data_IF_662954803182
#
_entry.id   IF_662954803182
#
_cell.length_a   1.000
_cell.length_b   1.000
_cell.length_c   1.000
_cell.angle_alpha   90.00
_cell.angle_beta   90.00
_cell.angle_gamma   90.00
#
_symmetry.space_group_name_H-M   'P 1'
#
loop_
_entity.id
_entity.type
_entity.pdbx_description
1 polymer ?
#
# COMPACT_ATOMS: atom_id res chain seq x y z
N UNK A 1 2.28 -25.34 6.21
CA UNK A 1 2.62 -26.37 6.85
C UNK A 1 2.57 -27.35 5.38
N UNK A 2 1.54 -27.02 4.79
CA UNK A 2 1.02 -27.82 3.52
C UNK A 2 1.67 -27.86 2.41
N UNK A 3 2.68 -26.88 2.00
CA UNK A 3 3.38 -26.85 1.06
C UNK A 3 4.18 -28.19 0.83
N UNK A 4 4.14 -28.69 -0.72
CA UNK A 4 5.00 -30.66 -0.91
C UNK A 4 6.08 -29.77 -1.36
N UNK A 5 6.30 -28.76 -2.10
CA UNK A 5 7.32 -28.60 -2.63
C UNK A 5 8.67 -27.67 -1.66
N UNK A 6 9.29 -27.32 -2.46
CA UNK A 6 10.65 -26.49 -1.12
C UNK A 6 10.25 -24.63 -1.60
N UNK A 7 9.90 -24.50 -2.95
CA UNK A 7 9.39 -23.05 -3.17
C UNK A 7 7.86 -22.95 -3.78
N UNK A 8 6.72 -22.00 -2.96
CA UNK A 8 5.32 -22.19 -3.23
C UNK A 8 5.56 -21.11 -3.84
N UNK A 9 4.42 -20.68 -4.25
CA UNK A 9 3.40 -18.99 -4.39
C UNK A 9 2.08 -19.19 -3.50
N UNK A 10 2.32 -17.62 -3.06
CA UNK A 10 1.12 -17.26 -2.08
C UNK A 10 0.32 -16.31 -3.17
N UNK A 11 -1.01 -16.31 -2.80
CA UNK A 11 -1.50 -15.18 -3.55
C UNK A 11 -2.57 -14.50 -1.96
N UNK A 12 -2.28 -13.38 -1.90
CA UNK A 12 -3.76 -13.08 -1.27
C UNK A 12 -5.00 -13.08 -1.68
N UNK A 13 -5.83 -13.53 -1.19
CA UNK A 13 -7.50 -13.58 -1.48
C UNK A 13 -8.13 -12.27 -2.02
N UNK A 14 -7.43 -11.25 -2.18
CA UNK A 14 -7.92 -9.93 -2.51
C UNK A 14 -6.98 -9.29 -4.10
N UNK A 15 -6.12 -10.83 -4.67
CA UNK A 15 -5.49 -10.68 -5.45
C UNK A 15 -6.19 -11.22 -6.75
N UNK A 16 -6.59 -10.83 -7.91
CA UNK A 16 -7.27 -11.60 -9.29
C UNK A 16 -5.42 -11.39 -10.34
N UNK A 17 -5.49 -12.77 -10.43
CA UNK A 17 -4.33 -13.26 -10.85
C UNK A 17 -4.22 -12.91 -12.34
N UNK A 18 -3.32 -12.22 -13.25
CA UNK A 18 -3.20 -12.52 -14.76
C UNK A 18 -3.00 -14.20 -14.91
N UNK A 19 -3.28 -14.76 -16.37
CA UNK A 19 -3.14 -15.86 -16.50
C UNK A 19 -1.63 -15.79 -17.51
N UNK A 20 -1.64 -14.78 -18.03
CA UNK A 20 0.52 -15.23 -18.08
C UNK A 20 0.98 -15.34 -17.38
N UNK A 21 0.63 -15.13 -15.90
CA UNK A 21 1.84 -15.49 -14.42
C UNK A 21 1.80 -16.61 -14.54
N UNK A 22 1.22 -17.62 -15.30
CA UNK A 22 1.27 -19.25 -14.93
C UNK A 22 2.30 -19.46 -15.93
N UNK A 23 2.81 -18.58 -17.20
CA UNK A 23 3.68 -18.90 -17.94
C UNK A 23 5.58 -18.31 -17.34
N UNK A 24 4.96 -18.05 -16.64
CA UNK A 24 6.41 -17.10 -15.88
C UNK A 24 7.55 -18.72 -15.35
N UNK A 25 9.09 -18.47 -15.34
CA UNK A 25 9.79 -19.00 -15.27
C UNK A 25 10.46 -18.43 -14.20
N UNK A 26 11.49 -18.59 -13.13
CA UNK A 26 12.40 -18.64 -12.26
C UNK A 26 13.69 -18.67 -12.86
N UNK A 27 14.44 -18.10 -13.23
CA UNK A 27 15.75 -18.35 -13.62
C UNK A 27 16.81 -19.11 -12.13
N UNK A 28 16.55 -19.96 -11.68
CA UNK A 28 17.11 -20.60 -10.28
C UNK A 28 18.83 -20.27 -9.96
N UNK A 29 19.67 -20.36 -11.35
CA UNK A 29 20.88 -19.39 -11.41
C UNK A 29 21.24 -18.55 -10.99
N UNK A 30 20.22 -17.46 -11.52
CA UNK A 30 20.24 -15.75 -11.58
C UNK A 30 20.06 -15.35 -9.98
N UNK A 31 18.52 -16.52 -9.33
CA UNK A 31 17.93 -16.02 -8.78
C UNK A 31 18.26 -16.21 -7.08
N UNK A 32 17.95 -14.91 -6.02
CA UNK A 32 18.52 -15.68 -4.73
C UNK A 32 17.70 -16.67 -3.63
N UNK A 33 18.02 -18.14 -4.16
CA UNK A 33 16.78 -18.48 -3.68
C UNK A 33 16.39 -18.54 -2.05
N UNK A 34 17.08 -17.81 -1.32
CA UNK A 34 16.28 -17.46 0.37
C UNK A 34 15.83 -15.93 0.25
N UNK A 35 15.88 -15.23 -0.87
CA UNK A 35 15.08 -14.23 -1.12
C UNK A 35 13.24 -14.21 -1.18
N UNK A 36 12.69 -13.63 -0.43
CA UNK A 36 11.01 -13.51 -0.47
C UNK A 36 11.03 -12.59 -2.15
N UNK A 37 10.23 -13.26 -2.86
CA UNK A 37 10.08 -12.84 -4.31
C UNK A 37 8.78 -12.30 -4.69
N UNK A 38 8.99 -10.47 -4.89
CA UNK A 38 7.60 -10.19 -4.70
C UNK A 38 7.08 -9.82 -6.15
N UNK A 39 6.33 -9.98 -7.08
CA UNK A 39 5.81 -9.40 -7.92
C UNK A 39 5.07 -8.20 -8.13
N UNK A 40 4.67 -7.13 -8.84
CA UNK A 40 4.56 -6.25 -8.46
C UNK A 40 2.32 -6.43 -9.16
N UNK A 41 1.87 -5.55 -7.91
CA UNK A 41 0.33 -5.81 -8.60
C UNK A 41 -0.42 -4.12 -8.72
N UNK A 42 -1.47 -4.36 -9.49
CA UNK A 42 -1.81 -3.30 -9.96
C UNK A 42 -2.95 -2.90 -9.08
N UNK A 43 -3.06 -1.60 -8.17
CA UNK A 43 -4.34 -1.43 -7.26
C UNK A 43 -5.37 -0.71 -8.52
N UNK A 44 -6.47 -1.73 -8.20
CA UNK A 44 -7.74 -1.30 -8.87
C UNK A 44 -8.42 0.03 -8.76
N UNK A 45 -8.23 0.71 -7.50
CA UNK A 45 -8.68 2.10 -7.22
C UNK A 45 -8.04 2.78 -7.83
N UNK A 46 -7.00 3.26 -7.61
CA UNK A 46 -5.88 4.39 -7.90
C UNK A 46 -4.88 4.17 -8.85
N UNK A 47 -4.98 2.78 -9.81
CA UNK A 47 -4.33 2.13 -10.87
C UNK A 47 -2.26 2.28 -10.95
N UNK A 48 -1.64 2.45 -9.45
CA UNK A 48 -0.34 2.15 -8.93
C UNK A 48 -0.47 1.01 -9.05
N UNK A 49 0.79 0.83 -9.63
CA UNK A 49 1.51 -0.71 -9.70
C UNK A 49 3.24 -0.32 -8.96
N UNK A 50 2.78 -0.99 -8.00
CA UNK A 50 3.73 -1.13 -6.78
C UNK A 50 4.04 -2.92 -5.95
N UNK A 51 5.23 -3.45 -5.93
CA UNK A 51 5.09 -4.44 -4.71
C UNK A 51 4.12 -4.09 -3.73
N UNK A 52 2.95 -5.21 -3.56
CA UNK A 52 2.58 -4.82 -2.49
C UNK A 52 2.55 -6.04 -1.67
N UNK A 53 3.11 -7.32 -1.90
CA UNK A 53 3.15 -8.20 -1.29
C UNK A 53 1.93 -9.38 -1.74
N UNK A 54 0.70 -9.15 -2.30
CA UNK A 54 -0.13 -9.81 -2.81
C UNK A 54 0.47 -10.58 -4.06
N UNK A 55 1.15 -11.43 -4.45
CA UNK A 55 1.89 -12.14 -4.90
C UNK A 55 3.29 -12.32 -4.78
N UNK A 56 3.42 -13.40 -4.28
CA UNK A 56 4.76 -13.63 -3.53
C UNK A 56 5.19 -14.52 -3.57
N UNK A 57 6.44 -15.13 -4.28
CA UNK A 57 6.81 -16.60 -4.17
C UNK A 57 7.98 -17.19 -2.39
N UNK A 58 7.93 -17.85 -2.15
CA UNK A 58 8.77 -18.07 -0.81
C UNK A 58 9.61 -19.08 -1.31
N UNK A 59 10.64 -19.16 -0.45
CA UNK A 59 11.56 -20.52 0.05
C UNK A 59 10.61 -20.86 1.37
N UNK A 60 10.21 -22.09 1.45
CA UNK A 60 9.70 -22.95 2.60
C UNK A 60 10.47 -22.92 4.34
N UNK A 61 11.54 -22.66 3.31
CA UNK A 61 12.64 -23.17 4.91
C UNK A 61 12.59 -21.56 5.59
N UNK A 62 12.55 -20.21 4.49
CA UNK A 62 12.61 -19.09 5.13
C UNK A 62 10.86 -18.81 5.81
N UNK A 63 10.23 -19.47 5.76
CA UNK A 63 8.80 -19.04 6.10
C UNK A 63 8.79 -19.92 7.27
N UNK A 64 9.63 -21.24 7.34
CA UNK A 64 9.18 -21.54 8.42
C UNK A 64 9.77 -20.90 9.79
N UNK A 65 10.90 -20.07 9.65
CA UNK A 65 11.80 -19.32 10.81
C UNK A 65 10.97 -17.98 10.60
N UNK A 66 10.23 -17.45 9.76
CA UNK A 66 10.08 -15.90 9.51
C UNK A 66 8.91 -15.64 11.11
N UNK A 67 8.86 -14.41 11.40
CA UNK A 67 7.73 -14.15 12.25
C UNK A 67 6.80 -13.48 11.61
N UNK A 68 5.58 -13.65 11.65
CA UNK A 68 4.58 -12.98 11.18
C UNK A 68 4.52 -11.85 11.88
N UNK A 69 3.68 -10.61 11.58
CA UNK A 69 3.26 -9.32 12.25
C UNK A 69 2.99 -9.43 13.42
N UNK A 70 1.83 -10.66 13.39
CA UNK A 70 1.42 -10.67 14.59
C UNK A 70 2.34 -11.46 15.86
N UNK A 71 3.27 -11.83 15.98
CA UNK A 71 4.91 -11.83 16.95
C UNK A 71 5.42 -10.94 16.37
N UNK A 72 5.28 -9.83 15.92
CA UNK A 72 7.04 -8.96 15.49
C UNK A 72 6.43 -7.65 16.86
N UNK A 73 6.54 -8.07 17.97
CA UNK A 73 6.32 -7.76 19.32
C UNK A 73 7.33 -6.44 19.94
N UNK A 74 8.30 -5.69 18.74
CA UNK A 74 9.54 -5.09 19.02
C UNK A 74 9.17 -3.84 18.57
N UNK A 75 9.27 -2.82 19.14
CA UNK A 75 9.17 -1.37 19.47
C UNK A 75 10.29 -0.82 17.63
N UNK A 76 10.78 -1.44 17.24
CA UNK A 76 11.49 -1.15 16.11
C UNK A 76 11.21 -1.53 15.07
N UNK A 77 10.25 -2.69 14.63
CA UNK A 77 10.48 -2.93 13.27
C UNK A 77 8.62 -3.06 12.96
N UNK A 78 8.16 -2.84 11.70
CA UNK A 78 8.17 -3.87 10.80
C UNK A 78 6.34 -3.66 10.86
N UNK A 79 5.79 -2.58 10.44
CA UNK A 79 4.78 -2.12 10.07
C UNK A 79 4.29 -3.13 9.02
N UNK A 80 5.21 -3.96 8.16
CA UNK A 80 4.98 -5.13 7.01
C UNK A 80 6.29 -6.24 7.34
N UNK A 81 6.24 -7.38 7.71
CA UNK A 81 6.61 -8.51 7.93
C UNK A 81 7.96 -8.62 7.14
N UNK A 82 7.44 -8.54 5.86
CA UNK A 82 8.60 -8.69 4.49
C UNK A 82 9.81 -7.74 4.45
N UNK A 83 9.88 -7.54 5.69
CA UNK A 83 11.12 -6.37 5.85
C UNK A 83 11.96 -6.42 6.23
N UNK A 84 11.93 -7.80 7.22
CA UNK A 84 12.62 -8.78 7.85
C UNK A 84 13.74 -9.71 7.54
N UNK A 85 13.39 -9.91 5.83
CA UNK A 85 14.09 -10.86 5.03
C UNK A 85 14.52 -10.45 4.01
N UNK A 86 15.52 -11.08 3.27
CA UNK A 86 15.97 -10.52 2.56
C UNK A 86 15.07 -10.46 0.74
N UNK A 87 14.57 -10.01 0.45
CA UNK A 87 13.90 -9.68 -0.93
C UNK A 87 13.97 -9.33 -2.20
N UNK A 88 13.56 -9.70 -3.24
CA UNK A 88 13.50 -9.40 -4.65
C UNK A 88 12.22 -8.89 -5.20
N UNK A 89 12.35 -7.89 -5.88
CA UNK A 89 11.69 -7.48 -6.38
C UNK A 89 11.53 -7.49 -7.66
N UNK A 90 10.53 -8.00 -8.46
CA UNK A 90 10.29 -8.75 -9.65
C UNK A 90 9.30 -7.89 -10.42
N UNK A 91 10.05 -6.83 -11.45
CA UNK A 91 9.18 -5.71 -11.78
C UNK A 91 7.74 -5.96 -12.83
N UNK A 92 7.61 -7.71 -13.53
CA UNK A 92 6.53 -7.68 -13.78
C UNK A 92 5.75 -7.28 -13.08
N UNK A 93 4.25 -6.92 -13.38
CA UNK A 93 2.77 -7.20 -13.38
C UNK A 93 1.78 -8.02 -13.11
N UNK A 94 1.47 -9.11 -12.21
CA UNK A 94 0.82 -9.67 -12.90
C UNK A 94 -0.51 -10.30 -12.16
N UNK A 95 -1.12 -9.16 -11.21
CA UNK A 95 -2.27 -9.50 -10.69
C UNK A 95 -2.42 -7.59 -10.28
N UNK A 96 -3.89 -7.99 -9.87
CA UNK A 96 -4.90 -6.37 -9.68
C UNK A 96 -4.89 -6.89 -8.09
N UNK A 97 -4.86 -6.00 -7.29
CA UNK A 97 -5.34 -5.94 -6.08
C UNK A 97 -6.51 -5.48 -6.16
N UNK A 98 -7.93 -5.81 -5.47
CA UNK A 98 -9.01 -5.63 -5.47
C UNK A 98 -9.61 -5.46 -3.95
N UNK A 99 -9.36 -4.06 -3.38
CA UNK A 99 -9.86 -3.84 -2.00
C UNK A 99 -10.78 -2.58 -1.88
N UNK A 100 -11.92 -2.84 -2.95
CA UNK A 100 -13.04 -1.83 -3.00
C UNK A 100 -14.38 -2.37 -2.71
N UNK A 101 -14.12 -3.61 -1.80
CA UNK A 101 -15.91 -4.57 -2.16
C UNK A 101 -16.87 -3.59 -1.18
N UNK A 102 -16.35 -3.11 0.18
CA UNK A 102 -16.91 -2.89 1.11
C UNK A 102 -16.51 -0.87 1.25
N UNK A 103 -17.06 -0.26 1.90
CA UNK A 103 -16.56 0.85 2.57
C UNK A 103 -15.44 0.95 3.21
N UNK A 104 -15.39 -0.38 4.48
CA UNK A 104 -14.77 -0.25 5.29
C UNK A 104 -13.47 -0.80 4.99
N UNK A 105 -13.79 -1.94 4.12
CA UNK A 105 -12.21 -2.26 2.92
C UNK A 105 -11.59 -1.55 2.63
N UNK A 106 -12.09 -0.67 1.79
CA UNK A 106 -11.38 0.22 0.91
C UNK A 106 -10.88 1.08 1.83
N UNK A 107 -11.43 1.87 3.19
CA UNK A 107 -10.60 2.66 4.42
C UNK A 107 -9.91 2.17 4.83
N UNK A 108 -9.73 1.13 5.06
CA UNK A 108 -8.63 -0.33 6.39
C UNK A 108 -7.41 0.08 4.69
N UNK A 109 -7.53 -0.07 3.54
CA UNK A 109 -6.69 -0.41 2.64
C UNK A 109 -5.97 1.16 2.88
N UNK A 110 -6.81 2.13 2.39
CA UNK A 110 -6.44 3.53 2.23
C UNK A 110 -5.80 3.90 3.11
N UNK A 111 -6.23 3.92 4.64
CA UNK A 111 -5.64 3.71 6.16
C UNK A 111 -3.99 3.42 6.30
N UNK A 112 -4.02 2.04 6.14
CA UNK A 112 -2.61 1.51 6.01
C UNK A 112 -1.49 1.90 5.13
N UNK A 113 -2.18 2.45 4.04
CA UNK A 113 -1.04 2.78 3.42
C UNK A 113 -0.74 4.49 3.37
N UNK A 114 -1.47 4.92 4.15
CA UNK A 114 -1.25 6.40 4.23
C UNK A 114 -0.32 6.64 5.41
N UNK A 115 -0.53 5.53 6.82
CA UNK A 115 0.16 5.75 7.58
C UNK A 115 2.24 5.01 7.09
N UNK A 116 2.15 3.65 6.23
CA UNK A 116 2.90 3.15 5.96
C UNK A 116 3.76 4.34 5.17
N UNK A 117 3.37 4.95 4.20
CA UNK A 117 3.93 5.68 3.13
C UNK A 117 4.45 6.87 4.21
N UNK A 118 3.78 7.55 5.52
CA UNK A 118 4.47 7.92 6.00
C UNK A 118 5.46 8.04 7.36
N UNK A 119 5.92 7.28 7.17
CA UNK A 119 6.91 6.47 7.93
C UNK A 119 8.31 6.69 7.59
N UNK A 120 9.24 6.93 8.41
CA UNK A 120 10.46 6.24 7.92
C UNK A 120 11.43 5.39 8.62
N UNK A 121 12.02 4.50 7.83
CA UNK A 121 12.42 3.28 8.53
C UNK A 121 11.66 2.62 9.92
N UNK A 122 9.94 2.69 9.57
CA UNK A 122 9.12 2.23 10.55
C UNK A 122 8.44 3.23 11.71
N UNK A 123 9.01 4.50 11.19
CA UNK A 123 8.85 5.13 12.41
C UNK A 123 8.29 6.45 12.00
N UNK A 124 7.16 7.53 12.28
CA UNK A 124 6.49 8.35 12.05
C UNK A 124 7.86 9.81 11.99
N UNK A 125 7.47 9.78 10.58
CA UNK A 125 7.84 11.48 10.51
C UNK A 125 7.31 12.42 11.21
N UNK A 126 8.03 13.27 11.80
CA UNK A 126 7.37 14.55 12.09
C UNK A 126 6.89 15.67 11.58
N UNK A 127 6.00 16.33 11.39
CA UNK A 127 5.02 17.29 10.25
C UNK A 127 6.53 18.50 10.24
N UNK A 128 7.58 18.51 11.37
CA UNK A 128 8.35 19.90 11.03
C UNK A 128 9.60 19.31 10.19
N UNK A 129 10.19 17.74 10.14
CA UNK A 129 10.76 17.56 8.99
C UNK A 129 10.37 16.70 7.74
N UNK A 130 8.90 16.68 8.11
CA UNK A 130 8.19 15.90 6.36
C UNK A 130 8.68 15.65 5.21
N UNK A 131 8.67 17.17 4.81
CA UNK A 131 9.15 17.08 3.42
C UNK A 131 10.87 17.15 3.30
N UNK A 132 11.70 17.11 4.36
CA UNK A 132 12.98 16.66 4.41
C UNK A 132 13.34 15.17 4.57
N UNK A 133 12.60 14.29 5.29
CA UNK A 133 12.84 12.81 5.13
C UNK A 133 11.74 12.04 4.35
N UNK A 134 10.85 12.34 4.19
CA UNK A 134 9.92 11.56 2.96
C UNK A 134 10.65 11.57 1.95
N UNK A 135 10.58 9.93 1.73
CA UNK A 135 11.02 9.42 0.10
C UNK A 135 9.98 9.82 -0.98
N UNK A 136 10.84 10.87 -1.53
CA UNK A 136 9.89 10.87 -3.01
C UNK A 136 9.13 9.78 -3.73
N UNK A 137 9.73 8.43 -3.48
CA UNK A 137 8.42 7.56 -3.92
C UNK A 137 7.03 7.43 -2.90
N UNK A 138 7.70 7.85 -1.80
CA UNK A 138 6.43 7.49 -0.74
C UNK A 138 5.65 8.94 -0.76
N UNK A 139 6.52 9.95 -1.28
CA UNK A 139 5.25 11.12 -0.87
C UNK A 139 4.53 10.78 -2.86
N UNK A 140 4.88 10.07 -3.50
CA UNK A 140 3.65 9.97 -4.90
C UNK A 140 3.19 9.25 -4.44
N UNK A 141 3.56 7.91 -3.84
CA UNK A 141 2.59 6.85 -3.42
C UNK A 141 1.47 7.87 -2.61
N UNK A 142 1.64 7.70 -1.76
CA UNK A 142 0.58 8.70 -0.64
C UNK A 142 -0.67 9.63 -1.37
N UNK A 143 0.12 10.74 -2.05
CA UNK A 143 -0.40 11.73 -3.49
C UNK A 143 -1.30 11.18 -4.19
N UNK A 144 -0.74 10.14 -4.73
CA UNK A 144 -2.05 8.87 -5.81
C UNK A 144 -2.95 8.76 -4.57
N UNK A 145 -2.45 7.82 -3.66
CA UNK A 145 -4.15 7.54 -2.68
C UNK A 145 -4.76 8.46 -2.17
N UNK A 146 -4.23 9.77 -2.08
CA UNK A 146 -5.20 10.93 -1.39
C UNK A 146 -5.95 11.23 -2.49
N UNK A 147 -5.68 11.31 -4.11
CA UNK A 147 -5.94 11.65 -4.73
C UNK A 147 -7.09 11.33 -6.00
N UNK A 148 -6.26 9.99 -6.19
CA UNK A 148 -7.22 9.05 -7.38
C UNK A 148 -8.16 8.18 -6.22
N UNK A 149 -9.57 8.12 -6.96
CA UNK A 149 -9.96 6.99 -6.91
C UNK A 149 -11.88 7.19 -6.82
N UNK A 150 -11.81 8.76 -7.47
CA UNK A 150 -13.48 8.77 -7.24
C UNK A 150 -14.87 8.50 -7.81
N UNK A 151 -14.01 7.90 -9.01
CA UNK A 151 -14.65 7.39 -10.33
C UNK A 151 -14.99 5.43 -10.15
N UNK A 152 -14.33 5.29 -8.80
CA UNK A 152 -14.25 3.77 -8.42
C UNK A 152 -15.55 3.52 -7.20
N UNK A 153 -16.43 2.45 -7.18
CA UNK A 153 -16.82 2.17 -6.15
C UNK A 153 -16.40 1.87 -4.29
N UNK A 154 -16.67 2.58 -3.87
CA UNK A 154 -15.95 2.97 -2.51
C UNK A 154 -14.39 3.49 -2.30
N UNK A 155 -13.92 4.43 -3.93
CA UNK A 155 -12.69 4.49 -3.68
C UNK A 155 -12.50 5.83 -3.15
N UNK A 156 -13.36 6.81 -2.75
CA UNK A 156 -13.09 7.84 -1.78
C UNK A 156 -13.22 7.82 -0.35
N UNK A 157 -13.78 6.22 0.22
CA UNK A 157 -13.51 5.69 1.25
C UNK A 157 -11.67 5.37 1.44
N UNK A 158 -11.47 5.07 0.06
CA UNK A 158 -9.62 4.56 0.21
C UNK A 158 -9.07 6.16 0.39
N UNK A 159 -9.66 7.03 -0.46
CA UNK A 159 -8.64 8.33 -0.20
C UNK A 159 -8.87 8.75 0.91
N UNK A 160 -10.43 8.76 2.00
CA UNK A 160 -10.40 9.25 3.20
C UNK A 160 -9.29 8.65 4.12
N UNK A 161 -9.43 7.26 4.08
CA UNK A 161 -8.26 6.22 4.72
C UNK A 161 -7.02 6.91 4.77
N UNK A 162 -6.68 6.86 3.38
CA UNK A 162 -5.20 7.99 2.94
C UNK A 162 -5.12 8.96 3.69
N UNK A 163 -5.88 9.88 3.63
CA UNK A 163 -5.40 11.00 3.91
C UNK A 163 -5.44 11.02 6.01
N UNK A 164 -6.20 10.11 6.17
CA UNK A 164 -6.60 10.18 7.65
C UNK A 164 -5.16 9.32 8.58
N UNK A 165 -5.14 8.14 7.88
CA UNK A 165 -3.67 7.61 8.04
C UNK A 165 -2.62 8.54 7.82
N UNK A 166 -2.48 9.04 6.84
CA UNK A 166 -0.87 10.19 7.15
C UNK A 166 -1.15 11.09 8.15
N UNK A 167 -2.12 12.02 8.43
CA UNK A 167 -3.01 13.12 9.06
C UNK A 167 -2.31 12.40 10.47
N UNK A 168 -3.16 11.55 11.33
CA UNK A 168 -2.65 10.48 12.10
C UNK A 168 -1.44 10.34 12.94
N UNK A 169 -0.67 9.73 11.38
CA UNK A 169 0.72 9.55 11.67
C UNK A 169 1.70 10.64 11.43
N UNK A 170 1.07 11.86 11.58
CA UNK A 170 2.40 12.89 10.97
C UNK A 170 2.24 14.28 11.97
N UNK A 171 0.33 14.88 11.48
CA UNK A 171 -0.02 16.03 12.43
C UNK A 171 -0.57 15.94 13.59
N UNK A 172 -1.27 14.93 13.66
CA UNK A 172 -1.82 14.73 15.05
C UNK A 172 -1.40 13.34 15.96
N UNK A 173 -0.31 12.66 16.32
CA UNK A 173 0.63 11.53 16.31
C UNK A 173 -0.21 11.15 17.87
N UNK A 174 -0.66 10.00 17.17
CA UNK A 174 -1.71 8.94 18.27
C UNK A 174 -1.25 7.82 18.57
N UNK A 175 -2.03 6.74 19.46
CA UNK A 175 -1.07 5.90 19.01
C UNK A 175 -2.75 4.45 18.20
N UNK A 176 -3.16 5.24 17.81
CA UNK A 176 -3.95 5.07 16.18
C UNK A 176 -2.74 4.48 15.27
N UNK A 177 -1.37 5.38 14.84
CA UNK A 177 -0.72 4.42 14.60
C UNK A 177 -0.28 3.31 14.36
N UNK A 178 -0.26 2.33 15.73
CA UNK A 178 -0.50 1.06 16.13
C UNK A 178 -1.37 -0.03 15.08
N UNK A 179 -2.40 0.89 15.03
CA UNK A 179 -3.84 0.10 14.38
C UNK A 179 -3.83 -0.53 13.18
N UNK A 180 -2.78 0.04 12.29
CA UNK A 180 -2.14 -1.07 10.92
C UNK A 180 -2.05 -2.57 11.30
N UNK A 181 -1.28 -2.92 12.06
CA UNK A 181 -0.90 -4.13 12.76
C UNK A 181 -2.21 -4.93 12.73
N UNK A 182 -3.11 -3.95 13.60
CA UNK A 182 -4.97 -5.18 14.18
C UNK A 182 -5.99 -4.68 13.27
N UNK A 183 -5.72 -5.71 12.22
CA UNK A 183 -7.14 -5.35 11.09
C UNK A 183 -8.46 -5.32 11.82
N UNK A 184 -8.74 -6.19 12.93
CA UNK A 184 -10.07 -5.99 13.83
C UNK A 184 -9.90 -4.65 14.72
N UNK A 185 -8.81 -4.09 15.08
CA UNK A 185 -9.12 -2.81 15.70
C UNK A 185 -9.59 -1.61 14.47
N UNK A 186 -9.08 -1.60 13.21
CA UNK A 186 -8.86 -0.97 12.47
C UNK A 186 -10.23 -0.74 11.74
N UNK A 187 -10.58 -2.13 11.83
CA UNK A 187 -12.20 -2.00 10.91
C UNK A 187 -12.81 -1.90 12.17
N UNK A 188 -12.57 -1.95 13.54
CA UNK A 188 -13.76 -0.98 14.99
C UNK A 188 -13.69 0.85 14.49
N UNK A 189 -12.58 1.18 14.30
CA UNK A 189 -12.30 1.83 14.52
C UNK A 189 -13.02 3.09 13.00
N UNK A 190 -13.68 1.94 11.72
CA UNK A 190 -13.70 2.88 10.86
C UNK A 190 -15.55 2.70 11.32
N UNK A 191 -15.98 1.63 11.98
CA UNK A 191 -17.31 1.59 12.59
C UNK A 191 -17.91 2.90 13.84
N UNK A 192 -16.62 2.95 14.62
CA UNK A 192 -16.90 4.31 15.60
C UNK A 192 -16.56 5.73 14.73
N UNK A 193 -16.27 5.87 13.67
CA UNK A 193 -16.07 7.07 12.81
C UNK A 193 -17.64 7.43 11.95
N UNK A 194 -18.44 6.52 12.25
CA UNK A 194 -19.80 6.69 11.62
C UNK A 194 -19.91 7.59 10.14
N UNK A 195 -18.75 7.54 9.16
CA UNK A 195 -18.83 7.89 8.15
C UNK A 195 -19.61 7.44 6.99
N UNK A 196 -20.51 5.71 7.14
CA UNK A 196 -21.34 5.73 6.22
C UNK A 196 -22.74 6.75 6.29
N UNK A 197 -22.82 7.49 7.24
CA UNK A 197 -23.81 8.42 7.05
C UNK A 197 -23.43 10.05 7.39
N UNK A 198 -22.14 9.89 7.12
CA UNK A 198 -21.63 11.66 7.01
C UNK A 198 -21.65 11.65 5.84
N UNK A 199 -20.87 12.80 5.40
CA UNK A 199 -20.78 13.59 4.06
C UNK A 199 -19.24 13.48 4.20
N UNK A 200 -18.89 12.38 3.04
CA UNK A 200 -17.93 11.47 2.99
C UNK A 200 -16.70 12.95 2.12
N UNK A 201 -17.78 13.58 1.20
CA UNK A 201 -16.60 14.78 0.93
C UNK A 201 -16.14 15.79 1.43
N UNK A 202 -17.21 16.05 2.59
CA UNK A 202 -16.52 17.01 3.64
C UNK A 202 -15.37 16.74 4.62
N UNK A 203 -15.39 15.50 4.71
CA UNK A 203 -14.37 14.56 5.35
C UNK A 203 -12.99 14.61 4.58
N UNK A 204 -13.10 14.24 3.43
CA UNK A 204 -12.05 14.24 2.24
C UNK A 204 -11.47 15.90 2.51
N UNK A 205 -12.62 16.47 2.13
CA UNK A 205 -12.14 18.10 2.03
C UNK A 205 -11.30 18.75 3.38
N UNK A 206 -11.61 18.49 5.02
CA UNK A 206 -11.01 18.29 5.23
C UNK A 206 -9.76 17.76 5.90
N UNK A 207 -9.37 16.88 5.82
CA UNK A 207 -8.44 16.14 6.03
C UNK A 207 -7.36 16.48 4.89
N UNK A 208 -7.57 16.89 3.52
CA UNK A 208 -7.13 17.06 1.89
C UNK A 208 -6.21 18.40 2.52
N UNK A 209 -7.49 19.60 3.12
CA UNK A 209 -6.77 20.62 3.48
C UNK A 209 -5.77 20.99 4.26
N UNK A 210 -6.00 20.18 5.52
CA UNK A 210 -5.09 20.20 6.42
C UNK A 210 -3.52 19.63 6.09
N UNK A 211 -3.36 18.02 5.35
CA UNK A 211 -2.46 17.49 5.03
C UNK A 211 -1.31 18.79 3.45
N UNK A 212 -2.30 19.36 2.71
CA UNK A 212 -2.03 20.45 1.61
C UNK A 212 -1.75 21.58 2.49
N UNK A 213 -1.63 21.99 3.47
CA UNK A 213 -1.28 23.56 4.45
C UNK A 213 -0.15 23.19 5.51
N UNK A 214 -0.23 22.03 6.08
CA UNK A 214 0.64 21.90 7.12
C UNK A 214 2.06 20.95 6.69
N UNK A 215 1.59 20.08 5.50
CA UNK A 215 3.18 18.80 5.01
C UNK A 215 3.63 19.18 3.59
N UNK A 216 2.26 20.15 2.74
CA UNK A 216 2.38 20.19 1.42
C UNK A 216 2.08 19.34 0.45
N UNK A 217 1.81 18.68 0.60
CA UNK A 217 1.28 17.21 0.08
C UNK A 217 0.72 17.59 -1.49
N UNK A 218 1.08 16.95 -2.68
CA UNK A 218 0.52 17.73 -3.85
C UNK A 218 -1.21 16.27 -3.86
N UNK A 219 -2.37 17.24 -3.00
CA UNK A 219 -3.66 16.64 -3.36
C UNK A 219 -4.39 17.33 -4.25
N UNK A 220 -4.82 17.17 -5.17
CA UNK A 220 -6.26 17.33 -6.32
C UNK A 220 -7.34 16.74 -5.49
N UNK A 221 -8.39 17.48 -5.78
CA UNK A 221 -9.77 17.22 -6.04
C UNK A 221 -10.39 16.83 -6.99
N UNK A 222 -10.34 15.89 -7.63
CA UNK A 222 -10.35 15.32 -8.85
C UNK A 222 -11.95 15.37 -9.24
N UNK A 223 -12.75 15.35 -10.15
CA UNK A 223 -13.65 15.20 -10.38
C UNK A 223 -13.53 13.22 -10.82
N UNK A 224 -14.68 12.56 -11.05
CA UNK A 224 -14.85 11.35 -11.21
C UNK A 224 -14.25 11.22 -12.97
N UNK A 225 -14.44 11.82 -13.74
CA UNK A 225 -13.72 11.74 -15.30
C UNK A 225 -12.18 12.10 -14.97
N UNK A 226 -11.95 12.87 -14.30
CA UNK A 226 -10.15 13.65 -13.79
C UNK A 226 -9.55 12.33 -13.04
N UNK A 227 -10.31 11.94 -12.49
CA UNK A 227 -9.63 10.36 -11.62
C UNK A 227 -9.80 9.27 -12.33
N UNK A 228 -11.03 8.82 -12.90
CA UNK A 228 -10.20 7.86 -14.62
C UNK A 228 -9.23 7.90 -15.50
N UNK A 229 -9.71 9.30 -15.82
CA UNK A 229 -8.02 9.61 -16.79
C UNK A 229 -6.72 9.26 -16.15
N UNK A 230 -6.41 9.64 -14.65
CA UNK A 230 -5.43 9.93 -13.87
C UNK A 230 -5.01 8.22 -13.72
N UNK A 231 -5.96 7.43 -13.04
CA UNK A 231 -6.39 6.06 -13.15
C UNK A 231 -5.81 5.19 -14.06
N UNK A 232 -5.84 5.90 -15.37
CA UNK A 232 -5.57 4.80 -16.42
C UNK A 232 -4.43 4.93 -16.63
N UNK A 233 -3.84 6.39 -16.94
CA UNK A 233 -2.28 6.75 -17.35
C UNK A 233 -1.66 6.57 -16.37
N UNK A 234 -1.98 6.65 -15.11
CA UNK A 234 -0.45 6.24 -13.86
C UNK A 234 0.47 4.73 -14.14
N UNK A 235 -0.18 3.75 -14.56
CA UNK A 235 0.93 2.76 -14.61
C UNK A 235 1.92 2.81 -15.75
N UNK A 236 1.24 3.65 -16.86
CA UNK A 236 2.01 4.02 -18.07
C UNK A 236 3.40 4.87 -17.29
N UNK A 237 3.12 5.66 -16.91
CA UNK A 237 4.47 6.56 -16.45
C UNK A 237 5.18 6.21 -15.70
N UNK A 238 4.74 5.12 -14.81
CA UNK A 238 5.88 4.57 -13.79
C UNK A 238 6.92 3.24 -14.55
N UNK A 239 5.90 2.21 -14.95
CA UNK A 239 7.54 1.78 -15.81
C UNK A 239 8.15 2.36 -17.17
N UNK A 240 7.96 3.65 -17.33
CA UNK A 240 8.99 3.99 -18.19
C UNK A 240 10.08 4.69 -17.05
N UNK A 241 10.01 4.90 -16.17
CA UNK A 241 11.02 5.36 -15.66
C UNK A 241 11.78 4.17 -14.93
N UNK A 242 10.95 3.44 -14.41
CA UNK A 242 11.63 1.79 -13.84
C UNK A 242 12.82 1.13 -15.05
N UNK A 243 12.20 1.40 -16.45
CA UNK A 243 13.31 0.40 -17.41
C UNK A 243 14.66 0.94 -17.57
N UNK A 244 14.45 2.98 -17.20
CA UNK A 244 15.94 3.36 -17.55
C UNK A 244 17.08 3.12 -16.36
N UNK A 245 16.61 2.53 -15.48
CA UNK A 245 17.83 2.00 -14.29
C UNK A 245 18.07 1.19 -14.07
N UNK A 246 17.78 -0.25 -15.20
CA UNK A 246 17.88 -1.25 -14.89
C UNK A 246 19.10 -1.68 -15.91
N UNK A 247 19.43 -0.06 -16.86
CA UNK A 247 20.79 -0.11 -17.84
C UNK A 247 21.79 0.36 -17.42
N UNK A 248 21.98 1.51 -16.18
CA UNK A 248 22.92 2.00 -16.15
C UNK A 248 23.31 1.62 -14.97
#
# INVERSE_FOLDING_TARGET
ETAETDFFISVDGDNIIDETFLLQTLDWEKTNKKAVHRWRAKNNINGLVYGNGGLVGWDKETVRDMRTHENSVTEENEIDFCWGVPHENLHNCYSTTVINATPQQAFVAGYREGVKMSTEKGKPITAKNYNKSIWKNNLSILSTWCTIGADIDNGKYAMLGARMGCFYTVIEPSNEFFRISDLTELEKYFAELAVENGNIDEELQLFGNSLRQQLDIPIAEYSEDDSKFYRFVMPQHRNKGVQDREYQ
#
